data_IF_957564298378
#
_entry.id   IF_957564298378
#
_cell.length_a   1.000
_cell.length_b   1.000
_cell.length_c   1.000
_cell.angle_alpha   90.00
_cell.angle_beta   90.00
_cell.angle_gamma   90.00
#
_symmetry.space_group_name_H-M   'P 1'
#
loop_
_entity.id
_entity.type
_entity.pdbx_description
1 polymer ?
#
# COMPACT_ATOMS: atom_id res chain seq x y z
N UNK A 1 23.52 7.21 11.73
CA UNK A 1 21.93 7.98 11.01
C UNK A 1 21.55 6.14 9.84
N UNK A 2 20.72 5.19 10.72
CA UNK A 2 20.41 4.47 9.38
C UNK A 2 19.24 4.43 8.56
N UNK A 3 18.79 4.13 8.00
CA UNK A 3 17.72 3.94 7.08
C UNK A 3 16.99 2.75 7.16
N UNK A 4 15.90 2.84 7.92
CA UNK A 4 14.99 1.78 8.28
C UNK A 4 13.96 1.47 7.63
N UNK A 5 13.82 0.42 6.54
CA UNK A 5 12.83 0.00 5.71
C UNK A 5 12.10 -0.88 6.40
N UNK A 6 10.58 -0.03 6.12
CA UNK A 6 9.70 -1.17 6.85
C UNK A 6 8.63 -1.58 4.93
N UNK A 7 8.47 -3.06 4.98
CA UNK A 7 7.91 -3.52 3.70
C UNK A 7 6.57 -4.30 3.98
N UNK A 8 5.20 -3.87 3.70
CA UNK A 8 4.47 -4.39 4.42
C UNK A 8 3.17 -5.07 2.91
N UNK A 9 3.21 -6.27 2.87
CA UNK A 9 2.71 -6.69 1.55
C UNK A 9 0.99 -7.23 2.11
N UNK A 10 0.35 -7.37 0.69
CA UNK A 10 -1.47 -7.44 1.20
C UNK A 10 -1.39 -8.66 1.11
N UNK A 11 -2.82 -9.27 1.73
CA UNK A 11 -3.35 -10.83 1.95
C UNK A 11 -3.54 -11.59 1.20
N UNK A 12 -2.48 -12.96 0.74
CA UNK A 12 -2.84 -13.99 -0.17
C UNK A 12 -1.47 -14.15 -0.95
N UNK A 13 -0.57 -12.75 -1.35
CA UNK A 13 0.70 -13.67 -2.14
C UNK A 13 1.78 -14.24 -0.98
N UNK A 14 1.75 -15.61 -1.34
CA UNK A 14 2.31 -16.88 -0.75
C UNK A 14 3.73 -16.59 -1.17
N UNK A 15 5.03 -16.52 -0.58
CA UNK A 15 5.98 -16.35 -0.77
C UNK A 15 6.69 -17.51 -1.74
N UNK A 16 6.10 -18.23 -1.50
CA UNK A 16 6.53 -19.30 -2.47
C UNK A 16 6.30 -19.40 -4.36
N UNK A 17 5.14 -18.62 -4.85
CA UNK A 17 4.32 -18.68 -6.20
C UNK A 17 4.65 -17.53 -6.89
N UNK A 18 3.61 -16.23 -6.49
CA UNK A 18 3.86 -15.08 -6.74
C UNK A 18 4.52 -14.07 -6.12
N UNK A 19 5.39 -13.60 -6.68
CA UNK A 19 5.78 -12.48 -5.82
C UNK A 19 5.68 -10.85 -6.36
N UNK A 20 5.15 -10.91 -5.07
CA UNK A 20 4.82 -9.03 -5.14
C UNK A 20 5.56 -7.84 -5.17
N UNK A 21 5.51 -6.86 -5.55
CA UNK A 21 6.15 -5.80 -5.44
C UNK A 21 6.98 -5.12 -4.73
N UNK A 22 6.42 -5.33 -3.45
CA UNK A 22 6.69 -5.13 -2.41
C UNK A 22 8.06 -6.58 -1.80
N UNK A 23 7.54 -7.26 -2.21
CA UNK A 23 8.67 -8.62 -1.63
C UNK A 23 10.03 -8.53 -2.90
N UNK A 24 9.68 -8.13 -4.17
CA UNK A 24 10.89 -7.64 -5.24
C UNK A 24 11.40 -6.77 -5.02
N UNK A 25 10.79 -6.07 -3.82
CA UNK A 25 11.83 -4.23 -3.56
C UNK A 25 12.59 -4.98 -2.53
N UNK A 26 11.81 -5.60 -1.56
CA UNK A 26 12.82 -5.91 -0.32
C UNK A 26 13.97 -6.53 -0.97
N UNK A 27 13.86 -7.60 -1.32
CA UNK A 27 14.93 -8.32 -2.25
C UNK A 27 15.68 -7.54 -2.78
N UNK A 28 15.60 -6.78 -3.50
CA UNK A 28 16.69 -5.84 -4.11
C UNK A 28 17.13 -4.77 -3.14
N UNK A 29 17.05 -4.64 -1.91
CA UNK A 29 17.29 -3.55 -0.84
C UNK A 29 19.13 -4.18 -0.60
N UNK A 30 19.72 -3.60 -0.37
CA UNK A 30 21.40 -3.61 -0.35
C UNK A 30 21.16 -3.46 1.62
N UNK A 31 21.01 -4.66 2.36
CA UNK A 31 21.22 -4.66 3.56
C UNK A 31 22.73 -4.35 4.36
N UNK A 32 22.80 -3.37 5.29
CA UNK A 32 23.88 -3.01 6.15
C UNK A 32 23.85 -2.18 7.46
N UNK A 33 24.69 -1.95 7.84
CA UNK A 33 25.02 -1.28 9.58
C UNK A 33 23.66 -0.03 9.46
N UNK A 34 24.22 0.56 8.28
CA UNK A 34 23.49 1.90 8.06
C UNK A 34 22.07 1.83 7.09
N UNK A 35 21.60 0.51 7.02
CA UNK A 35 20.26 0.19 6.40
C UNK A 35 19.56 -1.17 6.54
N UNK A 36 18.51 -1.17 6.96
CA UNK A 36 17.65 -2.76 7.48
C UNK A 36 16.53 -2.44 7.26
N UNK A 37 16.13 -3.79 6.70
CA UNK A 37 15.20 -3.97 6.01
C UNK A 37 13.96 -4.83 7.14
N UNK A 38 12.32 -4.70 7.21
CA UNK A 38 11.66 -5.49 7.55
C UNK A 38 10.40 -6.14 6.89
N UNK A 39 10.36 -6.98 6.46
CA UNK A 39 9.07 -7.52 5.75
C UNK A 39 7.78 -8.25 6.42
N UNK A 40 6.72 -7.57 6.24
CA UNK A 40 5.58 -8.12 6.67
C UNK A 40 4.73 -8.76 5.38
N UNK A 41 4.41 -10.26 5.47
CA UNK A 41 4.24 -11.23 4.36
C UNK A 41 2.33 -10.83 4.23
N UNK A 42 1.98 -9.77 5.38
CA UNK A 42 0.45 -10.04 5.13
C UNK A 42 0.10 -10.88 6.00
N UNK A 43 -1.38 -10.65 6.04
CA UNK A 43 -2.72 -11.55 6.93
C UNK A 43 -2.80 -12.60 6.12
N UNK A 44 -2.69 -14.29 6.49
CA UNK A 44 -3.07 -15.44 6.10
C UNK A 44 -2.10 -15.87 5.51
N UNK A 45 -1.03 -15.86 5.35
CA UNK A 45 0.32 -15.93 4.51
C UNK A 45 0.49 -17.16 5.69
N UNK A 46 -0.62 -18.06 6.02
CA UNK A 46 0.03 -19.50 6.89
C UNK A 46 1.02 -20.46 5.96
N UNK A 47 2.27 -20.34 6.06
CA UNK A 47 3.60 -21.68 5.79
C UNK A 47 2.47 -22.85 6.37
N UNK A 48 2.53 -23.68 5.25
CA UNK A 48 2.28 -25.46 5.69
C UNK A 48 0.96 -25.54 5.98
N UNK A 49 -0.27 -26.03 5.74
CA UNK A 49 -0.97 -27.10 5.41
C UNK A 49 -1.70 -27.51 4.18
N UNK A 50 -1.70 -28.12 3.71
CA UNK A 50 -3.01 -28.99 2.55
C UNK A 50 -3.49 -28.55 1.40
N UNK A 51 -3.85 -28.38 0.08
CA UNK A 51 -4.27 -27.91 -0.69
C UNK A 51 -5.89 -27.74 -0.56
N UNK A 52 -6.58 -28.60 0.26
CA UNK A 52 -7.91 -28.28 0.35
C UNK A 52 -7.95 -26.91 1.54
N UNK A 53 -7.35 -26.93 2.10
CA UNK A 53 -7.23 -25.59 3.58
C UNK A 53 -6.93 -24.54 2.40
N UNK A 54 -5.74 -24.54 1.53
CA UNK A 54 -5.99 -23.55 0.35
C UNK A 54 -7.09 -23.06 -0.76
N UNK A 55 -7.94 -23.59 -0.83
CA UNK A 55 -9.14 -23.23 -1.26
C UNK A 55 -10.04 -22.55 -0.11
N UNK A 56 -10.44 -23.40 0.99
CA UNK A 56 -10.94 -22.73 2.02
C UNK A 56 -10.52 -21.43 2.67
N UNK A 57 -9.16 -21.23 2.45
CA UNK A 57 -8.54 -20.09 2.99
C UNK A 57 -8.35 -18.71 2.02
N UNK A 58 -8.78 -19.37 0.46
CA UNK A 58 -8.41 -18.41 -0.62
C UNK A 58 -9.92 -17.89 -0.71
N UNK A 59 -10.98 -18.94 -0.48
CA UNK A 59 -11.91 -18.34 -0.13
C UNK A 59 -12.54 -17.52 1.35
N UNK A 60 -12.17 -18.01 2.63
CA UNK A 60 -11.53 -16.91 3.16
C UNK A 60 -10.82 -15.91 2.93
N UNK A 61 -10.05 -15.79 2.56
CA UNK A 61 -9.24 -14.62 2.21
C UNK A 61 -9.67 -13.51 1.01
N UNK A 62 -11.02 -14.06 0.96
CA UNK A 62 -11.51 -12.98 -0.38
C UNK A 62 -12.98 -13.20 0.50
N UNK A 63 -13.55 -13.69 1.10
CA UNK A 63 -14.44 -13.60 2.14
C UNK A 63 -14.05 -13.47 3.07
N UNK A 64 -13.22 -13.35 4.05
CA UNK A 64 -12.62 -12.79 5.27
C UNK A 64 -12.01 -11.61 5.21
N UNK A 65 -12.67 -10.72 4.46
CA UNK A 65 -12.08 -9.38 3.97
C UNK A 65 -11.94 -8.57 5.71
N UNK A 66 -12.11 -9.25 6.79
CA UNK A 66 -12.94 -8.49 7.79
C UNK A 66 -12.46 -9.21 9.18
N UNK A 67 -11.25 -8.88 9.42
CA UNK A 67 -10.83 -8.87 11.07
C UNK A 67 -9.72 -7.96 11.18
N UNK A 68 -10.14 -6.73 12.04
CA UNK A 68 -9.60 -5.83 12.33
C UNK A 68 -8.04 -6.33 13.22
N UNK A 69 -8.45 -7.75 13.81
CA UNK A 69 -6.90 -8.35 14.47
C UNK A 69 -5.90 -8.49 13.13
N UNK A 70 -6.35 -8.95 12.41
CA UNK A 70 -4.84 -9.03 11.16
C UNK A 70 -4.06 -7.71 11.01
N UNK A 71 -5.03 -6.58 10.81
CA UNK A 71 -4.50 -5.32 10.25
C UNK A 71 -3.40 -4.52 11.92
N UNK A 72 -4.35 -4.97 13.14
CA UNK A 72 -3.78 -4.63 14.16
C UNK A 72 -2.61 -5.05 14.38
N UNK A 73 -2.43 -6.44 14.05
CA UNK A 73 -0.75 -7.75 14.74
C UNK A 73 0.16 -6.94 13.78
N UNK A 74 0.03 -6.54 12.19
CA UNK A 74 0.80 -6.24 11.27
C UNK A 74 1.53 -4.95 11.79
N UNK A 75 0.59 -3.87 12.03
CA UNK A 75 1.25 -2.70 12.57
C UNK A 75 1.95 -2.71 13.66
N UNK A 76 1.25 -3.70 14.40
CA UNK A 76 2.20 -3.74 16.18
C UNK A 76 3.55 -3.94 15.38
N UNK A 77 3.55 -5.13 14.60
CA UNK A 77 5.17 -5.67 14.43
C UNK A 77 6.09 -4.75 13.73
N UNK A 78 5.27 -3.94 12.89
CA UNK A 78 6.42 -3.17 12.18
C UNK A 78 6.48 -1.88 13.20
N UNK A 79 5.46 -1.76 14.18
CA UNK A 79 5.71 -0.68 15.20
C UNK A 79 6.87 -0.79 16.17
N UNK A 80 6.73 -2.59 16.52
CA UNK A 80 7.97 -2.85 17.48
C UNK A 80 9.28 -2.54 16.96
N UNK A 81 9.41 -3.30 15.45
CA UNK A 81 10.42 -2.80 15.06
C UNK A 81 11.12 -2.23 15.13
N UNK A 82 10.23 -0.66 14.39
CA UNK A 82 10.92 0.97 14.94
C UNK A 82 11.18 1.00 15.96
N UNK A 83 10.55 0.46 17.37
CA UNK A 83 10.87 0.70 18.61
C UNK A 83 12.27 0.41 18.99
N UNK A 84 12.28 -0.82 18.73
CA UNK A 84 13.74 -1.84 18.89
C UNK A 84 15.34 -1.38 18.25
N UNK A 85 15.20 -0.65 16.34
CA UNK A 85 15.82 -0.20 16.22
C UNK A 85 16.05 1.57 15.38
N UNK A 86 15.47 1.81 15.52
CA UNK A 86 15.33 3.83 15.62
C UNK A 86 16.10 4.54 16.48
N UNK A 87 17.05 5.17 16.10
CA UNK A 87 17.80 5.96 17.27
C UNK A 87 17.39 7.13 16.77
N UNK A 88 17.87 8.45 17.16
CA UNK A 88 17.93 9.78 16.75
C UNK A 88 18.55 10.18 15.90
N UNK A 89 17.74 10.74 14.66
CA UNK A 89 18.86 11.12 13.82
C UNK A 89 18.29 10.21 12.39
N UNK A 90 17.42 9.19 12.54
CA UNK A 90 17.28 7.58 11.49
C UNK A 90 16.57 8.02 10.97
N UNK A 91 15.84 7.88 9.81
CA UNK A 91 15.46 8.18 8.51
C UNK A 91 14.47 6.63 8.35
N UNK A 92 12.98 6.86 8.14
CA UNK A 92 12.05 5.54 8.21
C UNK A 92 11.78 6.00 7.29
N UNK A 93 10.96 4.78 6.06
CA UNK A 93 10.67 4.55 4.72
C UNK A 93 9.65 3.45 5.04
N UNK A 94 8.75 3.58 4.27
CA UNK A 94 7.74 3.19 4.19
C UNK A 94 7.11 2.67 2.72
N UNK A 95 7.13 0.78 2.97
CA UNK A 95 6.27 0.69 1.66
C UNK A 95 5.09 -0.20 1.51
N UNK A 96 4.54 -0.20 1.03
CA UNK A 96 3.26 -1.25 0.54
C UNK A 96 2.27 -1.27 -0.63
N UNK A 97 1.77 -2.76 -0.24
CA UNK A 97 0.94 -2.73 -1.65
C UNK A 97 -0.45 -3.51 -1.29
N UNK A 98 -1.58 -2.63 -1.69
CA UNK A 98 -2.75 -2.96 -1.47
C UNK A 98 -3.17 -2.98 0.04
N UNK A 99 -3.61 -4.17 0.94
CA UNK A 99 -3.73 -3.62 2.61
C UNK A 99 -2.21 -3.25 3.12
N UNK A 100 -1.45 -3.87 2.13
CA UNK A 100 -0.29 -3.86 3.11
C UNK A 100 0.25 -2.25 2.84
N UNK A 101 -0.07 -1.64 1.47
CA UNK A 101 0.00 0.00 1.59
C UNK A 101 -1.04 0.60 2.44
N UNK A 102 -2.31 0.42 2.69
CA UNK A 102 -3.15 0.37 4.04
C UNK A 102 -2.65 0.38 5.54
N UNK A 103 -2.09 -0.59 5.74
CA UNK A 103 -0.90 -0.79 7.04
C UNK A 103 0.39 -0.16 7.21
N UNK A 104 0.89 0.44 5.80
CA UNK A 104 2.00 1.57 6.18
C UNK A 104 1.27 2.63 6.13
N UNK A 105 0.45 3.07 6.14
CA UNK A 105 -0.26 4.43 6.17
C UNK A 105 -1.30 4.99 7.74
N UNK A 106 -1.62 3.39 8.13
CA UNK A 106 -2.16 3.00 9.51
C UNK A 106 -0.69 3.45 10.28
N UNK A 107 0.12 2.80 10.66
CA UNK A 107 1.68 2.90 10.75
C UNK A 107 1.56 4.54 11.00
N UNK A 108 2.05 5.16 9.81
CA UNK A 108 2.15 6.81 9.74
C UNK A 108 1.61 7.03 10.62
N UNK A 109 0.23 7.16 10.40
CA UNK A 109 -0.56 7.81 11.14
C UNK A 109 -0.81 7.88 12.36
N UNK A 110 -0.42 6.43 13.37
CA UNK A 110 -0.41 6.02 14.45
C UNK A 110 1.40 7.04 14.80
N UNK A 111 2.44 6.50 14.23
CA UNK A 111 3.79 7.71 14.57
C UNK A 111 3.56 8.93 14.31
N UNK A 112 2.61 9.24 13.63
CA UNK A 112 2.16 11.30 13.70
C UNK A 112 1.75 11.52 14.99
N UNK A 113 0.65 10.65 15.28
CA UNK A 113 -0.80 10.82 16.70
C UNK A 113 -0.07 10.57 17.76
N UNK A 114 0.85 9.68 17.61
CA UNK A 114 0.82 8.70 19.29
C UNK A 114 2.68 9.06 19.75
N UNK A 115 3.38 8.88 18.37
CA UNK A 115 4.99 8.90 18.37
C UNK A 115 5.59 7.55 18.41
N UNK A 116 6.90 7.62 18.46
CA UNK A 116 7.37 6.39 18.74
C UNK A 116 7.82 5.81 20.30
N UNK A 117 7.41 5.22 20.55
CA UNK A 117 7.21 4.56 22.48
C UNK A 117 9.18 4.02 22.43
N UNK A 118 9.37 4.07 23.60
CA UNK A 118 11.12 4.00 23.79
C UNK A 118 10.79 2.39 24.25
N UNK A 119 11.80 1.44 24.26
CA UNK A 119 11.76 0.15 23.99
C UNK A 119 10.89 -0.21 25.43
N UNK A 120 11.54 0.38 26.37
CA UNK A 120 11.07 -0.44 28.23
C UNK A 120 9.56 -0.16 28.30
N UNK A 121 9.14 1.00 27.24
CA UNK A 121 7.20 0.73 26.74
C UNK A 121 6.77 -0.17 25.94
N UNK A 122 7.50 -0.92 26.03
CA UNK A 122 6.69 -1.62 24.21
C UNK A 122 5.92 -2.61 25.07
N UNK A 123 5.41 -2.88 26.13
CA UNK A 123 4.73 -3.34 26.46
C UNK A 123 3.50 -2.79 26.68
N UNK A 124 3.23 -1.02 26.32
CA UNK A 124 2.09 -0.77 26.00
C UNK A 124 1.32 -0.01 24.99
N UNK A 125 2.63 -0.75 23.70
CA UNK A 125 1.66 -0.50 22.26
C UNK A 125 0.37 -1.13 21.69
N UNK A 126 -0.14 -2.14 22.35
CA UNK A 126 -1.47 -2.43 21.93
C UNK A 126 -2.50 -1.50 22.64
N UNK A 127 -1.56 -0.87 23.84
CA UNK A 127 -2.73 -0.05 24.41
C UNK A 127 -2.91 1.32 23.64
N UNK A 128 -1.47 2.09 22.93
CA UNK A 128 -1.47 3.18 22.63
C UNK A 128 -2.45 2.83 20.89
N UNK A 129 -1.82 1.97 20.14
CA UNK A 129 -2.31 1.70 18.72
C UNK A 129 -4.32 1.98 19.55
N UNK A 130 -4.68 0.96 20.26
CA UNK A 130 -6.12 1.01 20.71
C UNK A 130 -6.76 2.60 20.79
N UNK A 131 -6.42 3.49 21.35
CA UNK A 131 -6.14 4.73 21.76
C UNK A 131 -5.92 5.68 20.56
N UNK A 132 -5.04 5.29 19.49
CA UNK A 132 -5.51 5.90 18.40
C UNK A 132 -6.74 5.66 17.25
N UNK A 133 -6.57 4.04 17.25
CA UNK A 133 -8.02 3.88 16.84
C UNK A 133 -9.26 4.55 17.56
N UNK A 134 -9.47 4.99 18.41
CA UNK A 134 -10.46 5.18 19.29
C UNK A 134 -11.10 6.74 18.90
N UNK A 135 -9.24 7.31 18.10
CA UNK A 135 -9.65 8.84 18.17
C UNK A 135 -10.02 9.37 17.14
N UNK A 136 -9.75 8.46 16.14
CA UNK A 136 -10.55 8.62 14.61
C UNK A 136 -12.35 8.31 14.91
N UNK A 137 -12.66 7.07 15.29
CA UNK A 137 -14.04 6.97 15.82
C UNK A 137 -14.82 8.14 16.42
N UNK A 138 -14.24 8.96 17.16
CA UNK A 138 -14.81 10.27 18.05
C UNK A 138 -14.28 11.13 17.79
N UNK A 139 -13.51 11.79 16.91
CA UNK A 139 -12.99 13.14 15.98
C UNK A 139 -12.11 13.81 17.89
N UNK A 140 -11.54 12.60 18.54
CA UNK A 140 -10.95 12.85 20.29
C UNK A 140 -9.64 12.75 19.45
N UNK A 141 -8.93 13.98 19.06
CA UNK A 141 -7.66 13.77 18.70
C UNK A 141 -7.11 14.09 20.49
N UNK A 142 -7.46 14.67 21.14
CA UNK A 142 -6.84 15.00 22.11
C UNK A 142 -6.34 13.73 23.29
N UNK A 143 -6.91 12.46 22.77
CA UNK A 143 -7.06 11.74 23.74
C UNK A 143 -5.40 10.35 23.13
N UNK A 144 -5.58 10.81 22.32
CA UNK A 144 -3.83 10.24 21.25
C UNK A 144 -2.95 11.41 21.58
N UNK A 145 -3.07 12.54 21.22
CA UNK A 145 -1.84 13.56 21.53
C UNK A 145 -1.94 13.60 23.40
N UNK A 146 -2.59 13.11 23.74
CA UNK A 146 -2.81 12.82 25.37
C UNK A 146 -1.54 11.51 26.33
N UNK A 147 -1.76 10.80 25.10
CA UNK A 147 -0.87 9.57 25.21
C UNK A 147 0.30 9.84 24.62
N UNK A 148 0.76 10.79 23.88
CA UNK A 148 2.25 11.22 23.19
C UNK A 148 2.76 12.03 24.93
N UNK A 149 1.99 12.82 25.13
CA UNK A 149 2.29 13.78 26.37
C UNK A 149 2.93 13.37 27.53
N UNK A 150 1.95 11.81 28.31
CA UNK A 150 1.70 11.59 29.52
C UNK A 150 3.25 10.40 29.33
N UNK A 151 3.24 9.25 28.08
CA UNK A 151 4.51 8.64 27.75
C UNK A 151 5.44 8.94 27.80
N UNK A 152 5.87 10.14 27.18
CA UNK A 152 6.86 11.08 26.51
C UNK A 152 7.36 10.15 25.46
N UNK A 153 6.89 10.50 24.36
CA UNK A 153 7.18 9.77 23.37
C UNK A 153 8.06 9.98 22.39
N UNK A 154 8.82 9.39 21.77
CA UNK A 154 9.37 10.27 20.37
C UNK A 154 9.40 10.95 19.22
N UNK A 155 8.99 11.65 18.69
CA UNK A 155 8.28 12.45 17.34
C UNK A 155 9.71 11.81 16.69
N UNK A 156 9.27 11.34 15.99
CA UNK A 156 9.60 10.50 14.29
C UNK A 156 8.87 10.77 13.10
N UNK A 157 9.31 11.50 11.80
CA UNK A 157 9.04 11.59 10.33
C UNK A 157 9.30 10.75 9.43
N UNK A 158 8.27 10.37 8.55
CA UNK A 158 8.82 9.44 7.46
C UNK A 158 9.03 10.14 6.63
N UNK A 159 10.53 9.74 6.00
CA UNK A 159 11.29 10.48 4.88
C UNK A 159 10.64 10.14 3.08
N UNK A 160 9.64 8.71 3.21
CA UNK A 160 9.33 8.25 2.11
C UNK A 160 8.64 7.27 2.38
N UNK A 161 7.37 7.36 1.58
CA UNK A 161 6.20 6.35 1.45
C UNK A 161 5.57 5.73 0.20
N UNK A 162 6.19 4.50 -0.11
CA UNK A 162 5.88 4.23 -1.67
C UNK A 162 4.60 3.31 -1.36
N UNK A 163 3.45 3.05 -1.80
CA UNK A 163 2.42 2.57 -1.92
C UNK A 163 2.10 2.01 -3.68
N UNK A 164 1.75 1.04 -3.41
CA UNK A 164 1.25 0.49 -4.48
C UNK A 164 -0.58 0.45 -4.64
N UNK A 165 -1.10 0.72 -5.35
CA UNK A 165 -2.07 0.32 -5.65
C UNK A 165 -3.40 -0.10 -4.34
N UNK A 166 -2.97 1.32 -3.34
CA UNK A 166 -4.05 1.43 -2.04
C UNK A 166 -4.92 1.11 -2.04
N UNK A 167 -5.59 0.44 -1.56
CA UNK A 167 -7.31 -0.54 -1.23
C UNK A 167 -7.78 -0.41 0.26
N UNK A 168 -8.61 1.00 0.46
CA UNK A 168 -8.83 0.76 1.99
C UNK A 168 -10.14 -0.64 2.08
N UNK A 169 -9.68 -1.31 3.20
CA UNK A 169 -10.56 -2.62 3.27
C UNK A 169 -10.28 -2.78 4.59
N UNK A 170 -10.75 -1.88 5.88
CA UNK A 170 -11.25 -2.40 6.87
C UNK A 170 -12.69 -2.55 7.05
N UNK A 171 -13.18 -4.01 6.81
CA UNK A 171 -14.35 -4.16 7.35
C UNK A 171 -14.29 -4.53 8.53
N UNK A 172 -14.44 -3.84 9.73
CA UNK A 172 -14.85 -4.56 10.73
C UNK A 172 -16.33 -4.92 11.21
N UNK A 173 -16.27 -6.38 11.60
CA UNK A 173 -17.78 -6.88 12.08
C UNK A 173 -17.59 -5.71 13.82
N UNK A 174 -18.77 -4.90 13.60
CA UNK A 174 -19.05 -4.16 14.66
C UNK A 174 -19.91 -5.24 16.12
N UNK A 175 -20.02 -5.80 16.48
CA UNK A 175 -20.66 -6.52 17.83
C UNK A 175 -22.03 -5.69 18.38
N UNK A 176 -21.68 -4.49 18.11
CA UNK A 176 -22.49 -3.27 18.67
C UNK A 176 -23.86 -2.80 17.47
N UNK A 177 -23.45 -3.80 16.67
CA UNK A 177 -24.11 -3.65 15.37
C UNK A 177 -24.77 -4.33 14.40
N UNK A 178 -24.99 -5.42 15.52
CA UNK A 178 -25.18 -6.99 14.67
C UNK A 178 -24.27 -7.54 13.49
N UNK A 179 -22.60 -7.25 13.88
CA UNK A 179 -21.87 -6.98 12.81
C UNK A 179 -21.86 -7.01 11.70
N UNK A 180 -22.60 -5.71 11.83
CA UNK A 180 -22.91 -4.77 10.38
C UNK A 180 -21.55 -4.40 10.09
N UNK A 181 -20.97 -4.54 8.76
CA UNK A 181 -19.33 -4.00 8.45
C UNK A 181 -19.19 -2.28 8.49
N UNK A 182 -18.70 -2.04 9.03
CA UNK A 182 -18.01 -0.57 9.19
C UNK A 182 -16.90 -0.14 8.55
N UNK A 183 -16.90 0.57 7.70
CA UNK A 183 -15.43 1.16 7.10
C UNK A 183 -15.23 2.02 8.36
N UNK A 184 -14.01 1.81 9.42
CA UNK A 184 -13.40 2.48 10.00
C UNK A 184 -12.47 3.53 9.32
N UNK A 185 -12.30 4.35 8.84
CA UNK A 185 -11.44 5.73 8.44
C UNK A 185 -10.72 5.88 9.68
N UNK A 186 -9.52 5.12 9.36
CA UNK A 186 -8.37 5.89 10.37
C UNK A 186 -7.69 7.10 10.33
N UNK A 187 -7.41 7.95 11.47
CA UNK A 187 -7.06 9.31 11.30
C UNK A 187 -5.68 8.94 10.55
N UNK A 188 -5.22 10.03 9.59
CA UNK A 188 -4.11 10.48 9.17
C UNK A 188 -3.75 9.08 8.15
N UNK A 189 -4.79 8.30 7.61
CA UNK A 189 -4.39 7.50 6.41
C UNK A 189 -4.76 8.11 4.75
N UNK A 190 -5.09 8.59 4.84
CA UNK A 190 -5.44 10.04 3.70
C UNK A 190 -4.70 11.34 3.30
N UNK A 191 -4.24 11.60 4.56
CA UNK A 191 -3.71 13.09 5.04
C UNK A 191 -2.57 12.61 5.92
N UNK A 192 -1.35 13.40 5.80
CA UNK A 192 -0.30 13.07 7.23
C UNK A 192 0.69 13.56 7.05
N UNK A 193 0.79 14.93 7.95
CA UNK A 193 2.24 15.87 8.01
C UNK A 193 3.61 15.44 8.26
N UNK A 194 3.70 13.89 8.51
CA UNK A 194 4.86 13.76 9.06
C UNK A 194 5.38 12.82 7.76
N UNK A 195 4.94 12.92 6.54
CA UNK A 195 5.20 12.21 5.27
C UNK A 195 5.91 13.31 5.12
N UNK A 196 7.55 13.12 4.61
CA UNK A 196 8.17 14.11 3.54
C UNK A 196 7.82 13.91 2.13
N UNK A 197 7.76 12.46 1.67
CA UNK A 197 7.70 12.16 0.07
C UNK A 197 7.18 11.20 0.41
N UNK A 198 5.88 11.04 -0.53
CA UNK A 198 4.54 10.48 -1.13
C UNK A 198 4.76 9.87 -2.54
N UNK A 199 4.91 8.74 -2.73
CA UNK A 199 4.62 8.09 -3.97
C UNK A 199 3.33 7.11 -4.54
N UNK A 200 3.13 7.24 -5.39
CA UNK A 200 1.76 6.20 -5.20
C UNK A 200 1.17 6.02 -6.57
N UNK A 201 1.58 4.02 -6.82
CA UNK A 201 1.38 3.91 -7.93
C UNK A 201 -0.07 2.95 -8.06
N UNK A 202 -0.64 3.49 -9.78
CA UNK A 202 -2.32 3.65 -9.12
C UNK A 202 -2.33 2.62 -10.47
N UNK A 203 -3.53 1.88 -10.64
CA UNK A 203 -3.83 0.90 -11.80
C UNK A 203 -5.13 1.31 -12.46
N UNK A 204 -5.42 1.71 -13.71
CA UNK A 204 -5.41 2.15 -13.95
C UNK A 204 -7.34 1.64 -14.64
N UNK A 205 -7.12 0.11 -14.90
CA UNK A 205 -7.91 -0.98 -15.59
C UNK A 205 -9.00 -2.09 -14.20
N UNK A 206 -8.84 -1.60 -13.01
CA UNK A 206 -9.20 -2.25 -12.02
C UNK A 206 -10.48 -1.56 -11.59
N UNK A 207 -11.66 -2.94 -12.25
CA UNK A 207 -13.14 -2.14 -11.90
C UNK A 207 -13.89 -2.80 -10.90
N UNK A 208 -13.28 -3.72 -10.21
CA UNK A 208 -14.50 -4.24 -8.69
C UNK A 208 -14.31 -3.11 -7.80
N UNK A 209 -16.00 -3.16 -7.60
CA UNK A 209 -16.23 -2.29 -6.20
C UNK A 209 -15.63 -2.25 -5.53
N UNK A 210 -14.94 -3.43 -4.77
CA UNK A 210 -14.10 -3.52 -3.17
C UNK A 210 -12.61 -3.07 -3.70
N UNK A 211 -12.38 -2.80 -4.87
CA UNK A 211 -10.97 -2.15 -4.85
C UNK A 211 -10.88 -0.55 -5.59
N UNK A 212 -11.39 -0.15 -4.81
CA UNK A 212 -11.72 1.25 -4.87
C UNK A 212 -10.36 1.95 -4.33
N UNK A 213 -9.20 2.84 -5.46
CA UNK A 213 -8.53 3.40 -4.70
C UNK A 213 -8.36 4.68 -3.48
N UNK A 214 -7.61 4.05 -2.53
CA UNK A 214 -7.57 5.05 -1.53
C UNK A 214 -6.44 6.01 -1.75
N UNK A 215 -6.91 6.85 -2.72
CA UNK A 215 -5.89 8.33 -2.77
C UNK A 215 -5.61 8.27 -1.74
N UNK A 216 -4.00 9.11 -2.13
CA UNK A 216 -3.74 10.70 -1.12
C UNK A 216 -4.49 11.80 -1.49
N UNK A 217 -4.55 12.45 -0.57
CA UNK A 217 -5.34 14.13 -0.17
C UNK A 217 -3.81 14.93 -1.47
N UNK A 218 -4.19 15.76 -2.11
CA UNK A 218 -3.21 16.82 -2.34
C UNK A 218 -3.64 18.09 -2.68
N UNK A 219 -2.95 18.99 -2.22
CA UNK A 219 -1.73 19.48 -1.63
C UNK A 219 -1.43 18.84 -0.64
N UNK A 220 -0.87 18.56 0.32
CA UNK A 220 -0.23 18.91 1.99
C UNK A 220 1.48 19.41 2.01
N UNK A 221 0.71 19.48 3.12
CA UNK A 221 2.02 20.22 4.18
C UNK A 221 3.12 19.21 4.64
N UNK A 222 4.19 18.90 4.56
CA UNK A 222 5.30 18.46 5.67
C UNK A 222 5.70 19.49 7.02
N UNK A 223 5.41 18.82 7.84
CA UNK A 223 5.89 18.86 9.38
C UNK A 223 6.78 18.42 10.22
N UNK A 224 7.83 18.94 10.09
CA UNK A 224 9.01 17.96 11.22
C UNK A 224 8.70 17.34 12.56
N UNK A 225 7.51 18.83 13.16
CA UNK A 225 6.62 18.60 14.50
C UNK A 225 5.25 18.94 14.31
N UNK A 226 4.31 19.19 15.16
CA UNK A 226 2.99 19.20 15.13
C UNK A 226 3.02 20.81 15.36
N UNK A 227 3.92 21.41 16.17
CA UNK A 227 3.96 22.91 16.57
C UNK A 227 4.48 23.50 15.45
N UNK A 228 4.75 22.99 14.00
CA UNK A 228 5.12 23.79 13.12
C UNK A 228 4.30 24.80 12.92
N UNK A 229 4.28 25.69 13.09
CA UNK A 229 2.90 26.78 11.92
C UNK A 229 2.84 26.01 10.66
N UNK A 230 2.15 26.49 9.50
CA UNK A 230 1.59 26.29 8.15
C UNK A 230 2.39 27.44 7.30
N UNK A 231 2.58 28.67 7.71
CA UNK A 231 3.62 29.70 7.39
C UNK A 231 5.42 29.20 7.48
N UNK A 232 5.15 28.13 8.41
CA UNK A 232 6.87 27.40 8.31
C UNK A 232 7.03 26.13 7.58
N UNK A 233 6.05 25.30 7.48
CA UNK A 233 6.09 24.24 6.58
C UNK A 233 6.35 24.13 5.08
N UNK A 234 7.44 23.30 5.07
CA UNK A 234 7.21 22.69 3.52
C UNK A 234 5.75 21.74 2.86
N UNK A 235 5.75 22.38 1.67
CA UNK A 235 4.98 21.77 0.66
C UNK A 235 5.76 19.96 0.51
N UNK A 236 4.27 18.68 0.85
CA UNK A 236 4.99 17.47 0.61
C UNK A 236 5.54 17.10 -0.58
N UNK A 237 6.41 16.78 -1.29
CA UNK A 237 6.69 15.91 -2.27
C UNK A 237 5.90 14.75 -3.00
N UNK A 238 4.50 14.98 -3.28
CA UNK A 238 3.84 13.85 -3.58
C UNK A 238 3.65 13.84 -5.43
N UNK A 239 3.81 12.17 -5.68
CA UNK A 239 3.15 11.92 -7.27
C UNK A 239 2.35 10.80 -6.62
N UNK A 240 1.39 10.93 -7.60
CA UNK A 240 0.40 9.43 -7.74
C UNK A 240 0.58 9.18 -9.26
N UNK A 241 0.77 8.02 -9.54
CA UNK A 241 1.49 7.95 -11.12
C UNK A 241 0.33 6.53 -11.33
N UNK A 242 0.02 6.82 -12.78
CA UNK A 242 -0.90 5.91 -13.70
C UNK A 242 -0.21 5.23 -14.29
N UNK A 243 -0.65 3.53 -14.02
CA UNK A 243 0.04 2.56 -14.74
C UNK A 243 -0.93 1.46 -15.34
N UNK A 244 -1.10 1.30 -16.20
CA UNK A 244 -1.64 0.33 -17.19
C UNK A 244 -2.00 -1.73 -16.61
N UNK A 245 -3.29 -1.64 -16.43
CA UNK A 245 -3.32 -3.20 -15.88
C UNK A 245 -3.98 -3.01 -14.35
N UNK A 246 -5.01 -4.04 -14.19
CA UNK A 246 -5.64 -4.25 -12.93
C UNK A 246 -4.54 -4.14 -11.80
N UNK A 247 -5.47 -4.06 -10.54
CA UNK A 247 -4.55 -4.26 -9.00
C UNK A 247 -3.55 -4.76 -8.86
N UNK A 248 -3.59 -6.21 -9.92
CA UNK A 248 -2.27 -7.19 -9.86
C UNK A 248 -1.29 -6.88 -10.78
N UNK A 249 -1.38 -6.49 -11.81
CA UNK A 249 -0.66 -5.82 -12.57
C UNK A 249 0.34 -4.94 -12.29
N UNK A 250 -0.19 -3.92 -11.09
CA UNK A 250 0.83 -2.90 -10.64
C UNK A 250 1.40 -3.29 -9.27
N UNK A 251 0.36 -4.12 -8.53
CA UNK A 251 1.35 -4.56 -7.53
C UNK A 251 2.29 -6.11 -7.51
N UNK A 252 2.22 -6.42 -8.45
CA UNK A 252 2.28 -8.02 -8.53
C UNK A 252 1.77 -8.88 -8.38
N UNK A 253 0.68 -9.59 -8.55
CA UNK A 253 0.40 -11.18 -7.98
C UNK A 253 -0.08 -12.10 -8.88
N UNK A 254 0.42 -12.11 -10.03
CA UNK A 254 0.40 -12.89 -10.93
C UNK A 254 2.02 -13.64 -11.02
N UNK A 255 1.61 -14.95 -11.38
CA UNK A 255 3.07 -15.30 -11.99
C UNK A 255 3.55 -14.80 -13.15
N UNK A 256 5.31 -14.78 -12.50
CA UNK A 256 6.18 -14.11 -12.83
C UNK A 256 6.41 -13.62 -14.96
N UNK A 257 6.04 -14.77 -15.06
CA UNK A 257 6.44 -14.84 -16.56
C UNK A 257 4.89 -14.02 -17.19
N UNK A 258 3.96 -13.75 -16.49
CA UNK A 258 2.94 -13.15 -16.94
C UNK A 258 2.86 -11.40 -16.41
N UNK A 259 3.89 -11.37 -15.53
CA UNK A 259 4.27 -10.12 -14.59
C UNK A 259 5.43 -8.80 -15.45
N UNK A 260 5.26 -8.67 -17.08
CA UNK A 260 5.81 -8.07 -17.39
C UNK A 260 5.28 -6.38 -17.34
N UNK A 261 3.91 -6.26 -17.14
CA UNK A 261 3.48 -4.71 -16.91
C UNK A 261 3.59 -4.78 -15.76
N UNK A 262 3.85 -5.14 -14.38
CA UNK A 262 3.92 -5.57 -13.17
C UNK A 262 5.54 -4.74 -13.11
N UNK A 263 6.40 -5.04 -14.14
CA UNK A 263 7.78 -4.12 -14.19
C UNK A 263 7.55 -2.88 -13.76
N UNK A 264 7.14 -2.30 -14.74
CA UNK A 264 7.26 -1.20 -14.47
C UNK A 264 6.74 -0.11 -13.55
N UNK A 265 5.92 -0.45 -12.65
CA UNK A 265 5.34 0.15 -11.44
C UNK A 265 6.38 -0.06 -9.99
N UNK A 266 7.57 -1.49 -10.40
CA UNK A 266 8.66 -2.22 -9.95
C UNK A 266 9.71 -0.98 -9.88
N UNK A 267 10.25 -0.63 -10.79
CA UNK A 267 10.67 0.23 -11.40
C UNK A 267 11.14 1.71 -11.22
N UNK A 268 9.96 1.98 -11.29
CA UNK A 268 9.81 3.28 -11.39
C UNK A 268 9.62 3.25 -9.62
N UNK A 269 9.26 2.60 -8.40
CA UNK A 269 9.39 2.70 -7.25
C UNK A 269 10.70 3.12 -6.77
N UNK A 270 11.73 1.67 -7.01
CA UNK A 270 12.45 1.52 -6.73
C UNK A 270 13.47 2.80 -7.16
N UNK A 271 13.61 3.47 -8.79
CA UNK A 271 14.09 4.53 -9.29
C UNK A 271 13.63 6.10 -8.34
N UNK A 272 12.21 6.06 -7.67
CA UNK A 272 12.28 7.11 -6.59
C UNK A 272 12.60 7.27 -5.83
N UNK A 273 12.58 5.65 -4.84
CA UNK A 273 13.37 5.57 -3.66
C UNK A 273 14.54 6.10 -3.74
N UNK A 274 15.69 5.12 -4.63
CA UNK A 274 16.95 5.91 -5.18
C UNK A 274 17.29 7.09 -5.10
N UNK A 275 16.41 7.92 -5.40
CA UNK A 275 16.75 9.25 -5.77
C UNK A 275 16.26 10.09 -4.52
N UNK A 276 15.56 9.27 -3.58
CA UNK A 276 15.95 9.53 -2.01
C UNK A 276 16.27 8.75 -0.74
N UNK A 277 17.41 8.19 -1.37
CA UNK A 277 18.67 7.87 -0.90
C UNK A 277 18.32 6.54 -0.41
N UNK A 278 17.58 5.41 -0.93
CA UNK A 278 17.94 3.95 -0.49
C UNK A 278 18.77 3.64 -1.36
N UNK A 279 19.80 2.29 -0.94
CA UNK A 279 20.12 1.54 -1.32
C UNK A 279 20.12 0.18 -1.88
N UNK A 280 20.35 0.29 -3.07
CA UNK A 280 20.02 -1.59 -4.04
C UNK A 280 21.27 -2.00 -4.34
N UNK A 281 21.01 -3.29 -4.20
CA UNK A 281 21.66 -4.64 -4.36
C UNK A 281 21.47 -4.37 -5.98
N UNK A 282 22.45 -3.82 -6.95
CA UNK A 282 21.85 -3.91 -8.20
C UNK A 282 22.29 -4.47 -9.36
N UNK A 283 22.86 -5.79 -9.19
CA UNK A 283 22.89 -7.33 -9.79
C UNK A 283 20.82 -7.57 -9.52
N UNK A 284 20.41 -7.69 -8.10
CA UNK A 284 19.42 -8.02 -8.31
C UNK A 284 18.18 -7.14 -8.85
N UNK A 285 18.32 -6.14 -8.75
CA UNK A 285 17.68 -4.65 -9.56
C UNK A 285 17.52 -5.14 -11.15
N UNK A 286 18.70 -5.33 -11.80
CA UNK A 286 19.10 -5.80 -12.72
C UNK A 286 17.55 -6.97 -13.47
N UNK A 287 18.40 -8.24 -12.03
CA UNK A 287 17.32 -9.14 -12.64
C UNK A 287 15.45 -9.25 -12.29
N UNK A 288 15.82 -8.72 -11.15
CA UNK A 288 14.34 -8.99 -10.91
C UNK A 288 13.52 -7.88 -11.03
N UNK A 289 13.35 -6.52 -11.38
CA UNK A 289 13.20 -5.24 -11.81
C UNK A 289 13.35 -5.49 -13.54
N UNK A 290 14.34 -5.51 -13.98
CA UNK A 290 14.75 -5.08 -15.46
C UNK A 290 14.35 -6.46 -16.21
N UNK A 291 14.60 -7.88 -15.87
CA UNK A 291 14.56 -9.07 -16.25
C UNK A 291 15.64 -9.49 -16.92
N UNK A 292 16.67 -8.77 -16.71
CA UNK A 292 18.14 -9.00 -17.28
C UNK A 292 18.60 -10.52 -16.65
N UNK A 293 18.40 -11.33 -17.02
CA UNK A 293 18.57 -13.03 -16.98
C UNK A 293 20.56 -13.00 -17.29
N UNK A 294 20.64 -13.62 -16.05
CA UNK A 294 21.87 -13.85 -16.05
C UNK A 294 22.53 -15.04 -17.34
N UNK A 295 23.74 -15.40 -18.22
CA UNK A 295 23.80 -16.14 -18.74
C UNK A 295 23.86 -17.71 -18.29
N UNK A 296 23.91 -17.92 -17.13
CA UNK A 296 23.77 -19.06 -16.44
C UNK A 296 22.74 -19.18 -16.09
N UNK A 297 21.52 -18.77 -16.19
CA UNK A 297 19.84 -19.05 -15.88
C UNK A 297 19.22 -19.84 -17.01
N UNK A 298 19.03 -21.04 -16.68
CA UNK A 298 18.02 -21.29 -17.93
C UNK A 298 16.74 -20.60 -17.94
N UNK A 299 16.00 -20.05 -19.53
CA UNK A 299 15.27 -19.87 -19.90
C UNK A 299 13.66 -20.62 -19.65
N UNK A 300 12.67 -19.98 -18.71
CA UNK A 300 11.24 -20.97 -18.31
C UNK A 300 11.82 -21.39 -16.51
N UNK A 301 13.06 -21.02 -16.72
CA UNK A 301 13.43 -21.65 -15.15
C UNK A 301 12.55 -20.70 -13.87
N UNK A 302 12.16 -21.28 -12.61
CA UNK A 302 11.79 -20.35 -11.46
C UNK A 302 13.10 -19.26 -11.01
N UNK A 303 13.89 -18.87 -11.84
CA UNK A 303 14.95 -17.89 -11.57
C UNK A 303 15.37 -17.32 -12.47
N UNK A 304 14.24 -17.22 -13.73
CA UNK A 304 13.59 -16.13 -15.24
C UNK A 304 12.54 -15.86 -14.34
N UNK A 305 13.35 -14.17 -15.06
CA UNK A 305 11.87 -13.08 -14.51
C UNK A 305 12.23 -12.18 -15.72
N UNK A 306 11.01 -12.03 -16.04
CA UNK A 306 10.71 -11.18 -17.61
C UNK A 306 11.21 -10.12 -17.13
N UNK A 307 11.24 -9.12 -18.70
CA UNK A 307 11.55 -7.97 -18.25
C UNK A 307 10.67 -6.94 -18.64
N UNK A 308 10.28 -5.64 -18.14
CA UNK A 308 9.45 -4.85 -18.48
C UNK A 308 8.92 -5.00 -19.88
N UNK A 309 7.56 -4.56 -20.16
CA UNK A 309 7.18 -5.29 -21.77
C UNK A 309 5.89 -3.90 -21.77
N UNK A 310 5.41 -3.26 -22.75
CA UNK A 310 4.48 -2.69 -22.98
C UNK A 310 3.34 -3.75 -23.57
N UNK A 311 3.98 -4.85 -24.38
CA UNK A 311 3.40 -6.11 -25.01
C UNK A 311 2.77 -7.20 -24.27
N UNK A 312 3.00 -6.70 -22.95
CA UNK A 312 2.80 -7.87 -22.04
C UNK A 312 1.57 -7.63 -21.67
N UNK A 313 0.32 -8.77 -22.10
CA UNK A 313 -1.10 -9.55 -21.39
C UNK A 313 -1.29 -8.39 -20.04
N UNK A 314 -2.18 -7.89 -20.39
CA UNK A 314 -2.86 -7.29 -19.24
C UNK A 314 -4.26 -8.22 -18.86
N UNK A 315 -4.27 -8.61 -17.27
CA UNK A 315 -5.09 -9.23 -16.84
C UNK A 315 -6.74 -8.65 -16.32
N UNK A 316 -7.31 -9.55 -16.60
CA UNK A 316 -8.89 -9.51 -16.23
C UNK A 316 -9.16 -9.91 -14.71
N UNK A 317 -9.29 -8.75 -13.37
CA UNK A 317 -9.52 -9.35 -12.13
C UNK A 317 -11.12 -9.72 -12.52
N UNK A 318 -11.96 -9.29 -13.16
CA UNK A 318 -13.23 -9.66 -12.50
C UNK A 318 -14.14 -10.62 -13.23
N UNK A 319 -13.62 -11.67 -11.96
CA UNK A 319 -14.15 -13.43 -11.94
C UNK A 319 -15.48 -12.95 -11.91
N UNK A 320 -16.62 -14.69 -11.72
CA UNK A 320 -17.75 -14.50 -11.75
C UNK A 320 -18.31 -14.14 -10.71
N UNK A 321 -17.61 -14.32 -9.65
CA UNK A 321 -18.02 -13.86 -8.68
C UNK A 321 -18.00 -12.34 -8.13
N UNK A 322 -17.06 -11.90 -8.30
CA UNK A 322 -16.63 -10.01 -8.64
C UNK A 322 -18.08 -9.56 -9.40
N UNK A 323 -18.47 -10.17 -10.62
CA UNK A 323 -19.22 -9.93 -11.65
C UNK A 323 -20.79 -9.64 -10.62
N UNK A 324 -21.17 -11.04 -9.66
CA UNK A 324 -22.02 -10.52 -9.38
C UNK A 324 -22.29 -9.67 -8.32
N UNK A 325 -21.26 -9.32 -7.42
CA UNK A 325 -21.02 -8.23 -6.59
C UNK A 325 -21.42 -6.90 -6.68
N UNK A 326 -20.83 -6.70 -8.68
CA UNK A 326 -21.18 -5.19 -8.97
C UNK A 326 -22.41 -4.72 -9.16
N UNK A 327 -23.22 -5.95 -9.03
CA UNK A 327 -24.58 -5.61 -8.75
C UNK A 327 -25.54 -5.05 -7.47
N UNK A 328 -24.74 -5.65 -6.57
CA UNK A 328 -24.80 -4.76 -4.69
C UNK A 328 -25.04 -3.12 -4.72
N UNK A 329 -26.21 -2.51 -4.29
CA UNK A 329 -26.34 -0.87 -4.40
C UNK A 329 -24.94 -0.26 -3.15
N UNK A 330 -23.96 0.62 -3.77
CA UNK A 330 -23.09 1.24 -3.22
C UNK A 330 -23.82 2.45 -2.76
N UNK A 331 -23.86 2.97 -1.56
CA UNK A 331 -23.26 4.68 -1.04
C UNK A 331 -22.97 5.76 -2.09
N UNK A 332 -23.22 6.75 -3.17
CA UNK A 332 -22.86 7.97 -3.93
C UNK A 332 -22.05 8.38 -2.75
N UNK A 333 -21.94 8.37 -1.75
CA UNK A 333 -20.68 9.32 -0.69
C UNK A 333 -19.20 8.58 -0.77
N UNK A 334 -19.40 7.00 -1.24
CA UNK A 334 -17.93 6.72 -1.15
C UNK A 334 -17.81 6.18 -2.44
N UNK A 335 -17.87 7.31 -3.56
CA UNK A 335 -17.91 6.97 -4.77
C UNK A 335 -16.72 7.83 -5.37
N UNK A 336 -15.16 7.20 -5.84
CA UNK A 336 -14.10 7.74 -6.48
C UNK A 336 -14.17 9.00 -7.13
N UNK A 337 -15.20 8.90 -8.18
CA UNK A 337 -15.35 10.33 -8.76
C UNK A 337 -16.19 11.33 -7.61
N UNK A 338 -15.67 13.05 -7.32
CA UNK A 338 -16.16 13.76 -5.95
C UNK A 338 -17.59 14.41 -6.98
N UNK A 339 -17.70 14.43 -7.91
CA UNK A 339 -18.85 15.27 -8.43
C UNK A 339 -19.93 14.13 -7.87
N UNK A 340 -20.07 12.57 -8.06
CA UNK A 340 -20.87 11.66 -7.72
C UNK A 340 -21.05 11.63 -6.42
N UNK A 341 -20.02 11.85 -5.92
CA UNK A 341 -19.84 11.85 -3.86
C UNK A 341 -20.68 13.18 -3.37
N UNK A 342 -21.13 13.71 -4.45
CA UNK A 342 -21.75 15.17 -3.77
C UNK A 342 -23.09 14.81 -3.66
N UNK A 343 -23.75 13.66 -4.90
CA UNK A 343 -25.09 13.48 -4.81
C UNK A 343 -25.77 12.53 -3.72
N UNK A 344 -26.72 12.38 -3.29
CA UNK A 344 -27.32 11.60 -1.93
C UNK A 344 -27.88 10.42 -2.89
N UNK A 345 -27.63 9.21 -2.34
CA UNK A 345 -28.30 8.39 -2.51
C UNK A 345 -27.35 6.97 -2.83
N UNK A 346 -28.04 5.75 -3.46
CA UNK A 346 -27.23 4.82 -4.05
C UNK A 346 -27.00 4.59 -5.52
N UNK A 347 -26.37 3.65 -5.87
CA UNK A 347 -25.73 3.44 -7.25
C UNK A 347 -25.49 2.28 -7.50
N UNK A 348 -25.29 1.61 -8.79
CA UNK A 348 -24.90 0.12 -9.15
C UNK A 348 -23.81 0.31 -9.53
N UNK A 349 -22.50 -0.37 -9.22
CA UNK A 349 -21.14 -0.02 -9.73
C UNK A 349 -21.42 -0.19 -11.31
N UNK A 350 -21.66 -1.58 -11.71
CA UNK A 350 -21.75 -2.22 -12.77
C UNK A 350 -20.01 -2.44 -13.65
N UNK A 351 -19.27 -2.77 -12.85
CA UNK A 351 -17.82 -3.08 -13.04
C UNK A 351 -17.18 -1.27 -14.12
N UNK A 352 -17.95 -0.77 -13.30
CA UNK A 352 -17.02 0.96 -14.07
C UNK A 352 -15.57 1.01 -13.58
N UNK A 353 -15.15 1.79 -14.59
CA UNK A 353 -13.47 2.00 -14.20
C UNK A 353 -13.47 2.81 -13.04
N UNK A 354 -12.00 3.44 -12.81
CA UNK A 354 -11.52 4.58 -12.26
C UNK A 354 -12.06 5.55 -12.45
N UNK A 355 -12.42 6.14 -11.47
CA UNK A 355 -11.98 7.94 -12.00
C UNK A 355 -10.61 8.02 -11.56
N UNK A 356 -10.09 8.88 -13.01
CA UNK A 356 -8.85 9.63 -13.04
C UNK A 356 -9.25 10.66 -13.46
N UNK A 357 -8.40 11.75 -12.55
CA UNK A 357 -8.29 13.07 -12.60
C UNK A 357 -7.66 13.43 -13.84
N UNK A 358 -8.45 14.70 -14.60
CA UNK A 358 -8.00 15.64 -15.71
C UNK A 358 -6.28 15.54 -15.85
N UNK A 359 -5.73 15.96 -14.25
CA UNK A 359 -4.25 16.33 -13.98
C UNK A 359 -3.56 15.24 -13.88
N UNK A 360 -3.67 13.68 -13.80
CA UNK A 360 -3.46 12.66 -13.94
C UNK A 360 -2.00 12.25 -13.82
N UNK A 361 -0.99 12.04 -13.83
CA UNK A 361 0.17 11.92 -14.10
C UNK A 361 -0.01 10.54 -14.86
N UNK A 362 0.16 10.06 -15.93
CA UNK A 362 0.15 8.62 -16.40
C UNK A 362 1.94 8.04 -16.78
N UNK A 363 2.27 7.35 -16.35
CA UNK A 363 3.76 6.92 -16.49
C UNK A 363 3.72 6.59 -18.56
N UNK A 364 5.02 6.49 -18.74
CA UNK A 364 5.55 6.56 -20.23
C UNK A 364 4.59 5.74 -20.79
N UNK A 365 5.05 4.78 -20.14
CA UNK A 365 4.43 3.15 -20.72
C UNK A 365 2.93 3.13 -20.97
N UNK A 366 2.41 3.58 -20.21
CA UNK A 366 0.70 3.56 -20.71
C UNK A 366 0.48 4.41 -22.36
N UNK A 367 1.47 5.63 -22.42
CA UNK A 367 1.11 6.15 -23.80
C UNK A 367 1.89 5.43 -24.65
N UNK A 368 2.80 4.82 -24.60
CA UNK A 368 3.62 4.23 -25.15
C UNK A 368 2.99 2.96 -26.13
N UNK A 369 2.07 2.24 -24.88
CA UNK A 369 1.42 1.15 -25.19
C UNK A 369 0.29 1.70 -25.89
N UNK A 370 -0.70 2.61 -25.94
CA UNK A 370 -1.83 2.99 -26.70
C UNK A 370 -0.93 4.01 -28.03
N UNK A 371 0.13 3.96 -28.27
CA UNK A 371 0.48 4.48 -29.67
C UNK A 371 1.27 3.61 -30.49
N UNK A 372 1.48 2.06 -29.87
CA UNK A 372 1.88 1.01 -30.52
C UNK A 372 0.87 0.16 -31.11
N UNK A 373 -0.41 0.53 -30.47
CA UNK A 373 -1.58 -0.17 -30.99
C UNK A 373 -1.72 -1.52 -30.58
N UNK A 374 -1.22 -2.24 -29.64
CA UNK A 374 -1.56 -3.05 -28.71
C UNK A 374 -2.90 -3.64 -28.64
N UNK A 375 -3.60 -2.64 -28.67
CA UNK A 375 -5.50 -3.09 -28.12
C UNK A 375 -5.52 -2.46 -26.84
N UNK A 376 -4.66 -1.66 -26.75
CA UNK A 376 -5.06 -1.31 -25.17
C UNK A 376 -5.70 0.00 -25.44
N UNK A 377 -7.03 0.63 -25.32
CA UNK A 377 -8.07 1.42 -25.20
C UNK A 377 -8.94 1.97 -23.93
N UNK A 378 -8.30 2.28 -23.04
CA UNK A 378 -8.85 2.45 -21.65
C UNK A 378 -9.52 3.82 -21.82
N UNK A 379 -10.44 3.43 -21.28
CA UNK A 379 -11.98 4.47 -21.25
C UNK A 379 -12.33 5.83 -20.12
N UNK A 380 -11.35 5.47 -19.54
CA UNK A 380 -11.43 6.14 -18.37
C UNK A 380 -10.11 7.31 -18.15
N UNK A 381 -9.31 7.29 -19.34
CA UNK A 381 -8.04 8.51 -19.26
C UNK A 381 -9.01 9.62 -19.36
N UNK A 382 -8.19 10.68 -19.29
CA UNK A 382 -8.52 12.18 -19.34
C UNK A 382 -8.66 12.78 -20.83
#
# INVERSE_FOLDING_TARGET
MKKIVICCDGTGNEIKENQSNVLKFYRVLKESDDQIGFYDPGVGTISNSGAWNRFKNKLKGVFGLATGYGLDANVLDAYRFLIHHFEEGDEIYLFGFSRGAHTVRVLAGFLNMVGLLHTHQEHLCSYALTAYKQSGARDEFDVAWRVQEVLDTRRVTIRFMGCWDTVASVIVPRPDRMYLPSLEALPYTHTNPAVRVFRHACAIDERRRMFRLARWEEPQLFKTNPFVKNEDAEPQDIQQVWFAGVHGDVGSGYPEQESGAAKYPLEWMVDEARAHGLVFRETMVKRLVRGETPKNVQAGSRRDYVSPSVYADLHDSMTFWWKLLEYLPKRKKWHDNPEIRKERGFYIPRREPRYIPDDAVLHPSVQERIDLKTGYEPTNLP
#
